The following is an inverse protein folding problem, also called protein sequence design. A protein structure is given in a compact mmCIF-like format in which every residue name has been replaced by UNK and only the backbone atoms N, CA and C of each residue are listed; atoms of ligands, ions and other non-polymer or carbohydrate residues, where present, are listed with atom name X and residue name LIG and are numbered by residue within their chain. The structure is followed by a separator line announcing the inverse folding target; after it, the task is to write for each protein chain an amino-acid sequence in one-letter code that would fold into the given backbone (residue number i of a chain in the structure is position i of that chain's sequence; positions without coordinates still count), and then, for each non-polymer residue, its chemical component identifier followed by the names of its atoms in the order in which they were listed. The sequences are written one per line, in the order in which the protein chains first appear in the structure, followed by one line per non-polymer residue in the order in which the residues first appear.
data_IF_053295235258
#
_entry.id   IF_053295235258
#
_cell.length_a   1.000
_cell.length_b   1.000
_cell.length_c   1.000
_cell.angle_alpha   90.00
_cell.angle_beta   90.00
_cell.angle_gamma   90.00
#
_symmetry.space_group_name_H-M   'P 1'
#
loop_
_entity.id
_entity.type
_entity.pdbx_description
1 polymer ?
#
# COMPACT_ATOMS: atom_id res chain seq x y z
N UNK A 1 11.03 47.26 -13.20
CA UNK A 1 11.21 46.28 -11.90
C UNK A 1 9.75 45.30 -12.36
N UNK A 2 9.99 44.73 -13.06
CA UNK A 2 8.37 43.69 -13.65
C UNK A 2 8.58 42.65 -12.48
N UNK A 3 7.93 42.79 -11.47
CA UNK A 3 6.86 41.39 -10.80
C UNK A 3 5.71 40.78 -11.74
N UNK A 4 6.35 39.47 -12.08
CA UNK A 4 5.79 38.66 -12.89
C UNK A 4 4.58 38.00 -11.70
N UNK A 5 3.29 38.33 -11.83
CA UNK A 5 2.28 37.82 -10.38
C UNK A 5 2.36 36.38 -10.76
N UNK A 6 3.06 35.47 -9.81
CA UNK A 6 2.64 33.60 -10.10
C UNK A 6 1.55 33.64 -9.67
N UNK A 7 0.73 33.01 -10.70
CA UNK A 7 -0.68 32.57 -10.26
C UNK A 7 -0.65 31.19 -9.31
N UNK A 8 -1.51 31.24 -8.28
CA UNK A 8 -1.91 29.71 -7.47
C UNK A 8 -1.23 28.49 -7.91
N UNK A 9 0.54 28.29 -7.02
CA UNK A 9 0.71 27.09 -8.03
C UNK A 9 0.10 25.74 -7.03
N UNK A 10 -1.04 25.74 -8.10
CA UNK A 10 -1.86 24.22 -7.75
C UNK A 10 -0.62 23.08 -7.99
N UNK A 11 0.01 22.49 -6.67
CA UNK A 11 0.78 21.15 -7.09
C UNK A 11 -0.41 20.29 -7.04
N UNK A 12 -1.26 19.88 -7.76
CA UNK A 12 -1.17 18.34 -8.14
C UNK A 12 -0.62 17.13 -7.35
N UNK A 13 -0.89 16.37 -6.65
CA UNK A 13 -0.38 15.66 -5.88
C UNK A 13 -0.24 14.52 -6.81
N UNK A 14 0.81 14.73 -7.26
CA UNK A 14 1.46 13.67 -8.69
C UNK A 14 1.80 12.57 -8.06
N UNK A 15 1.04 11.74 -7.64
CA UNK A 15 0.73 10.01 -7.23
C UNK A 15 0.14 9.26 -7.37
N UNK A 16 -0.26 8.24 -7.48
CA UNK A 16 -1.38 7.10 -7.67
C UNK A 16 -1.14 5.96 -7.27
N UNK A 17 -1.60 5.66 -5.84
CA UNK A 17 -2.13 4.65 -5.23
C UNK A 17 -2.93 3.44 -5.88
N UNK A 18 -2.65 2.34 -5.28
CA UNK A 18 -3.37 1.00 -5.85
C UNK A 18 -3.32 0.21 -4.75
N UNK A 19 -4.55 0.04 -4.43
CA UNK A 19 -4.72 -1.26 -3.01
C UNK A 19 -5.04 -3.00 -4.00
N UNK A 20 -4.59 -3.66 -4.23
CA UNK A 20 -4.70 -5.52 -4.49
C UNK A 20 -4.85 -5.89 -3.13
N UNK A 21 -5.95 -7.07 -3.38
CA UNK A 21 -6.00 -7.46 -2.03
C UNK A 21 -5.93 -9.42 -3.25
N UNK A 22 -4.99 -9.83 -2.58
CA UNK A 22 -4.60 -11.56 -3.21
C UNK A 22 -5.71 -12.68 -2.30
N UNK A 23 -6.01 -13.69 -2.40
CA UNK A 23 -6.05 -14.90 -2.36
C UNK A 23 -6.17 -15.84 -2.97
N UNK A 24 -5.35 -16.97 -1.96
CA UNK A 24 -4.50 -17.98 -2.91
C UNK A 24 -5.16 -19.18 -1.84
N UNK A 25 -6.29 -19.77 -2.41
CA UNK A 25 -5.74 -21.35 -1.52
C UNK A 25 -5.15 -22.37 -1.70
N UNK A 26 -4.85 -22.88 -0.61
CA UNK A 26 -3.73 -24.05 -0.52
C UNK A 26 -3.87 -25.26 0.05
N UNK A 27 -4.03 -26.49 -0.68
CA UNK A 27 -4.73 -27.84 -0.40
C UNK A 27 -2.83 -28.58 0.01
N UNK A 28 -2.87 -28.68 1.62
CA UNK A 28 -0.92 -29.44 1.83
C UNK A 28 -2.04 -30.89 2.19
N UNK A 29 -1.36 -31.98 1.03
CA UNK A 29 -1.67 -33.10 1.10
C UNK A 29 -1.40 -34.31 2.71
N UNK A 30 -2.35 -34.84 2.69
CA UNK A 30 -1.41 -35.97 3.60
C UNK A 30 0.03 -36.23 3.38
N UNK A 31 0.87 -36.00 4.96
CA UNK A 31 2.23 -37.02 5.19
C UNK A 31 1.70 -38.72 4.53
N UNK A 32 3.08 -38.78 3.78
CA UNK A 32 2.77 -40.59 3.40
C UNK A 32 2.75 -41.55 4.18
N UNK A 33 3.32 -41.11 5.86
CA UNK A 33 2.74 -41.67 7.09
C UNK A 33 1.81 -42.01 7.37
N UNK A 34 0.78 -41.43 6.43
CA UNK A 34 -1.36 -41.01 6.92
C UNK A 34 -1.56 -40.22 8.44
N UNK A 35 -0.64 -40.24 9.23
CA UNK A 35 -1.08 -39.90 10.83
C UNK A 35 -1.18 -38.20 10.55
N UNK A 36 -1.00 -37.74 9.37
CA UNK A 36 -1.83 -36.01 9.24
C UNK A 36 -2.63 -35.59 8.88
N UNK A 37 -3.68 -34.96 8.72
CA UNK A 37 -4.92 -35.13 8.16
C UNK A 37 -4.57 -34.23 7.14
N UNK A 38 -5.06 -34.16 5.73
CA UNK A 38 -4.93 -32.80 4.82
C UNK A 38 -5.40 -31.46 5.49
N UNK A 39 -4.97 -30.92 5.24
CA UNK A 39 -4.83 -29.43 5.32
C UNK A 39 -4.90 -28.03 4.66
N UNK A 40 -6.01 -27.53 4.19
CA UNK A 40 -6.75 -26.85 3.56
C UNK A 40 -6.55 -25.17 4.69
N UNK A 41 -5.72 -24.58 3.84
CA UNK A 41 -5.59 -22.70 4.54
C UNK A 41 -5.89 -22.10 3.33
N UNK A 42 -6.14 -20.46 3.75
CA UNK A 42 -6.38 -19.47 2.51
C UNK A 42 -4.99 -18.42 2.98
N UNK A 43 -4.26 -18.13 2.23
CA UNK A 43 -3.38 -17.02 2.17
C UNK A 43 -3.86 -16.14 1.60
N UNK A 44 -4.31 -14.91 2.52
CA UNK A 44 -4.79 -13.58 2.31
C UNK A 44 -3.31 -12.76 2.09
N UNK A 45 -2.99 -12.02 1.19
CA UNK A 45 -2.40 -10.99 0.95
C UNK A 45 -3.00 -9.72 1.00
N UNK A 46 -2.45 -8.38 1.46
CA UNK A 46 -2.54 -6.76 0.40
C UNK A 46 -1.30 -6.87 -0.37
N UNK A 47 -1.55 -5.84 -1.24
CA UNK A 47 -0.53 -5.70 -1.78
C UNK A 47 -0.74 -3.54 -1.72
N UNK A 48 -0.15 -2.69 -1.25
CA UNK A 48 -0.41 -1.45 -1.57
C UNK A 48 0.49 -0.69 -2.09
N UNK A 49 0.21 -0.29 -3.44
CA UNK A 49 1.46 0.22 -4.12
C UNK A 49 0.94 1.63 -4.52
N UNK A 50 2.27 2.56 -4.36
CA UNK A 50 2.42 3.84 -4.76
C UNK A 50 3.33 4.20 -6.20
N UNK A 51 3.00 5.07 -6.70
CA UNK A 51 3.53 5.26 -7.77
C UNK A 51 3.79 6.66 -8.04
N UNK A 52 4.95 7.55 -8.42
CA UNK A 52 5.03 8.98 -8.08
C UNK A 52 5.78 9.19 -9.77
N UNK A 53 5.30 10.13 -10.36
CA UNK A 53 6.54 10.39 -11.86
C UNK A 53 7.91 11.24 -11.07
N UNK A 54 9.07 10.71 -11.40
CA UNK A 54 10.12 11.73 -11.32
C UNK A 54 10.98 12.48 -12.39
N UNK A 55 10.57 13.57 -12.43
CA UNK A 55 10.83 14.71 -13.46
C UNK A 55 12.28 14.32 -13.12
N UNK A 56 13.23 14.37 -12.54
CA UNK A 56 14.67 14.22 -12.98
C UNK A 56 15.08 12.92 -13.80
N UNK A 57 14.40 12.07 -13.64
CA UNK A 57 14.51 11.05 -14.19
C UNK A 57 14.12 10.63 -15.29
N UNK A 58 12.62 10.98 -15.85
CA UNK A 58 11.83 11.29 -16.61
C UNK A 58 11.23 10.02 -16.52
N UNK A 59 10.58 9.33 -15.36
CA UNK A 59 10.08 7.43 -15.15
C UNK A 59 9.22 7.57 -14.20
N UNK A 60 8.50 6.67 -14.04
CA UNK A 60 7.91 6.20 -12.69
C UNK A 60 8.40 5.75 -11.64
N UNK A 61 8.21 6.30 -9.98
CA UNK A 61 9.26 5.61 -9.52
C UNK A 61 8.01 4.83 -8.68
N UNK A 62 8.35 3.53 -8.69
CA UNK A 62 6.99 2.78 -7.83
C UNK A 62 7.52 2.14 -6.50
N UNK A 63 7.23 1.95 -5.27
CA UNK A 63 6.67 1.87 -3.97
C UNK A 63 5.36 0.65 -3.81
N UNK A 64 6.01 -0.42 -3.11
CA UNK A 64 5.27 -1.55 -2.92
C UNK A 64 5.31 -1.97 -1.39
N UNK A 65 4.52 -2.48 -0.68
CA UNK A 65 4.06 -3.05 0.40
C UNK A 65 3.14 -4.16 0.33
N UNK A 66 3.69 -5.21 1.05
CA UNK A 66 2.61 -6.85 1.04
C UNK A 66 2.53 -6.77 2.66
N UNK A 67 1.48 -6.63 3.02
CA UNK A 67 0.62 -6.65 4.10
C UNK A 67 -0.03 -8.00 4.21
N UNK A 68 0.03 -8.81 5.01
CA UNK A 68 -1.00 -9.49 5.58
C UNK A 68 -2.07 -8.74 5.92
N UNK A 69 -3.20 -9.71 6.24
CA UNK A 69 -4.91 -8.93 7.03
C UNK A 69 -4.81 -8.50 8.57
N UNK A 70 -3.90 -8.71 9.36
CA UNK A 70 -3.34 -8.13 10.56
C UNK A 70 -2.48 -7.00 10.80
N UNK A 71 -1.31 -6.91 9.61
CA UNK A 71 -0.33 -5.87 9.40
C UNK A 71 -0.95 -4.62 8.28
N UNK A 72 -2.28 -5.23 7.92
CA UNK A 72 -3.40 -4.00 6.89
C UNK A 72 -4.45 -3.15 7.71
N UNK A 73 -4.46 -4.12 8.75
CA UNK A 73 -4.96 -3.47 10.29
C UNK A 73 -4.53 -2.36 10.81
N UNK A 74 -3.29 -2.38 11.85
CA UNK A 74 -2.39 -2.29 12.37
C UNK A 74 -1.64 -1.12 11.40
N UNK A 75 -1.37 -0.96 10.00
CA UNK A 75 -1.16 0.26 9.13
C UNK A 75 -2.25 1.07 8.57
N UNK A 76 -3.77 0.81 9.22
CA UNK A 76 -4.73 1.88 8.88
C UNK A 76 -4.98 2.18 10.39
N UNK A 77 -4.80 1.76 11.16
CA UNK A 77 -5.01 2.49 12.81
C UNK A 77 -3.65 3.38 12.69
N UNK A 78 -2.05 2.97 12.40
CA UNK A 78 -1.41 3.84 12.45
C UNK A 78 -1.26 5.35 11.34
N UNK A 79 -2.21 4.52 10.28
CA UNK A 79 -2.17 5.76 9.64
C UNK A 79 -3.31 7.21 10.03
N UNK A 80 -4.53 6.36 9.99
CA UNK A 80 -5.59 7.20 11.38
C UNK A 80 -4.89 7.75 12.44
N UNK A 81 -4.17 7.63 13.11
CA UNK A 81 -3.42 8.09 14.72
C UNK A 81 -2.46 9.06 13.77
N UNK A 82 -1.36 9.32 12.95
CA UNK A 82 -1.06 10.11 11.78
C UNK A 82 -1.98 10.74 11.17
N UNK A 83 -3.09 10.94 10.88
CA UNK A 83 -3.76 11.95 10.21
C UNK A 83 -4.66 12.97 11.41
N UNK A 84 -4.69 12.63 12.55
CA UNK A 84 -5.14 12.80 13.44
C UNK A 84 -4.08 13.81 14.34
N UNK A 85 -3.21 13.31 14.48
CA UNK A 85 -2.31 13.80 14.81
C UNK A 85 -1.93 14.95 13.62
N UNK A 86 -1.47 15.19 12.99
CA UNK A 86 -1.58 16.50 11.93
C UNK A 86 -2.71 17.48 11.64
N UNK A 87 -3.37 17.41 12.07
CA UNK A 87 -4.49 18.22 12.22
C UNK A 87 -4.45 20.15 12.76
N UNK A 88 -3.41 20.01 13.54
CA UNK A 88 -3.00 21.57 13.94
C UNK A 88 -2.01 22.45 12.98
N UNK A 89 -2.37 22.93 11.74
CA UNK A 89 -1.16 23.27 11.61
C UNK A 89 -2.27 24.75 10.70
N UNK A 90 -3.12 25.90 11.39
CA UNK A 90 -3.55 27.08 11.49
C UNK A 90 -2.84 27.69 11.13
#
# INVERSE_FOLDING_TARGET
MNQEKKGPISKARVGRFQATVWKKHKVLPADESGFSPEREFDIVRACVQYSRYNKKKGAYERQQIWCNPEELRCLADALDKLGNEGGDVE
#
